data_IF_818463023890
#
_entry.id   IF_818463023890
#
_cell.length_a   1.000
_cell.length_b   1.000
_cell.length_c   1.000
_cell.angle_alpha   90.00
_cell.angle_beta   90.00
_cell.angle_gamma   90.00
#
_symmetry.space_group_name_H-M   'P 1'
#
loop_
_entity.id
_entity.type
_entity.pdbx_description
1 polymer ?
#
# COMPACT_ATOMS: atom_id res chain seq x y z
N UNK A 1 31.85 49.69 -3.29
CA UNK A 1 30.93 49.32 -3.51
C UNK A 1 30.05 49.27 -1.99
N UNK A 2 28.97 50.23 -2.37
CA UNK A 2 28.41 50.97 -0.92
C UNK A 2 27.07 49.52 -0.51
N UNK A 3 26.80 49.76 0.69
CA UNK A 3 26.18 48.79 1.42
C UNK A 3 24.94 48.29 0.47
N UNK A 4 24.42 49.38 -0.20
CA UNK A 4 23.12 49.95 -0.99
C UNK A 4 23.49 48.55 -2.00
N UNK A 5 24.09 48.71 -2.57
CA UNK A 5 24.70 47.86 -3.73
C UNK A 5 24.67 45.99 -3.44
N UNK A 6 25.21 45.75 -2.05
CA UNK A 6 25.01 44.43 -1.44
C UNK A 6 23.95 44.09 -1.61
N UNK A 7 22.94 45.02 -0.97
CA UNK A 7 21.32 44.39 -0.50
C UNK A 7 20.20 44.08 -1.48
N UNK A 8 20.70 45.42 -2.73
CA UNK A 8 20.03 44.88 -4.39
C UNK A 8 20.27 43.76 -4.79
N UNK A 9 21.80 43.23 -4.70
CA UNK A 9 22.19 42.05 -5.51
C UNK A 9 21.84 40.78 -4.73
N UNK A 10 21.67 40.83 -2.98
CA UNK A 10 21.10 40.22 -2.18
C UNK A 10 19.05 39.81 -2.53
N UNK A 11 18.94 41.35 -2.78
CA UNK A 11 17.90 40.77 -2.77
C UNK A 11 17.24 40.18 -4.24
N UNK A 12 17.65 40.28 -4.95
CA UNK A 12 17.70 40.17 -6.28
C UNK A 12 17.78 38.64 -6.28
N UNK A 13 18.60 38.08 -5.83
CA UNK A 13 19.31 36.41 -5.58
C UNK A 13 18.06 36.09 -4.78
N UNK A 14 17.69 36.60 -3.69
CA UNK A 14 17.07 35.92 -2.65
C UNK A 14 15.37 35.77 -2.77
N UNK A 15 14.73 36.83 -4.21
CA UNK A 15 13.52 37.01 -4.87
C UNK A 15 13.81 35.07 -5.68
N UNK A 16 14.96 34.25 -6.36
CA UNK A 16 14.92 33.29 -7.01
C UNK A 16 14.90 32.25 -6.03
N UNK A 17 15.35 32.15 -4.69
CA UNK A 17 15.25 31.26 -3.92
C UNK A 17 13.54 30.54 -2.78
N UNK A 18 12.70 31.29 -3.06
CA UNK A 18 11.50 30.38 -3.03
C UNK A 18 11.74 28.87 -4.03
N UNK A 19 12.83 28.47 -4.02
CA UNK A 19 12.80 26.63 -3.47
C UNK A 19 11.64 26.63 -2.45
N UNK A 20 10.12 27.33 -2.58
CA UNK A 20 9.11 25.95 -2.18
C UNK A 20 9.82 24.85 -2.11
N UNK A 21 10.15 23.81 -0.71
CA UNK A 21 10.15 22.73 -0.35
C UNK A 21 8.50 22.50 -0.78
N UNK A 22 8.16 22.43 -2.06
CA UNK A 22 7.41 21.06 -2.46
C UNK A 22 7.94 19.73 -2.09
N UNK A 23 7.82 19.32 -0.78
CA UNK A 23 8.25 18.07 -0.66
C UNK A 23 7.98 17.33 -1.62
N UNK A 24 9.02 16.33 -2.72
CA UNK A 24 8.88 15.91 -3.66
C UNK A 24 7.76 15.00 -3.14
N UNK A 25 6.68 14.50 -3.29
CA UNK A 25 5.74 13.51 -3.39
C UNK A 25 6.17 12.69 -4.27
N UNK A 26 6.91 11.62 -4.22
CA UNK A 26 7.35 10.94 -5.11
C UNK A 26 6.44 9.79 -5.54
N UNK A 27 5.81 10.23 -6.65
CA UNK A 27 3.85 9.78 -7.44
C UNK A 27 4.72 8.53 -7.50
N UNK A 28 5.76 7.84 -7.50
CA UNK A 28 6.20 6.65 -7.67
C UNK A 28 5.64 5.81 -6.50
N UNK A 29 5.27 6.30 -5.49
CA UNK A 29 4.89 5.35 -3.99
C UNK A 29 3.69 5.65 -3.36
N UNK A 30 2.73 5.32 -3.81
CA UNK A 30 1.74 5.40 -3.19
C UNK A 30 1.74 5.11 -1.13
N UNK A 31 1.23 5.95 -0.75
CA UNK A 31 1.12 5.96 1.10
C UNK A 31 -0.25 5.37 1.32
N UNK A 32 -1.25 6.11 0.38
CA UNK A 32 -2.81 5.86 1.39
C UNK A 32 -3.01 5.02 -0.42
N UNK A 33 -4.13 4.03 0.47
CA UNK A 33 -4.82 3.50 -0.69
C UNK A 33 -5.88 3.60 -0.19
N UNK A 34 -7.17 3.77 -0.89
CA UNK A 34 -8.44 3.59 -0.84
C UNK A 34 -9.07 2.16 -0.50
N UNK A 35 -9.71 2.19 0.95
CA UNK A 35 -9.84 0.78 1.34
C UNK A 35 -11.54 0.49 0.97
N UNK A 36 -11.82 0.94 0.39
CA UNK A 36 -13.10 0.54 -0.48
C UNK A 36 -13.22 0.05 -1.57
N UNK A 37 -12.47 -1.48 -1.77
CA UNK A 37 -13.06 -1.92 -2.53
C UNK A 37 -12.62 -2.00 -4.36
N UNK A 38 -12.03 -1.14 -4.75
CA UNK A 38 -11.85 -0.56 -6.32
C UNK A 38 -10.61 -1.10 -7.32
N UNK A 39 -10.31 -2.27 -6.71
CA UNK A 39 -9.66 -2.57 -7.00
C UNK A 39 -9.60 -4.50 -7.37
N UNK A 40 -9.16 -5.05 -8.50
CA UNK A 40 -9.03 -6.41 -8.70
C UNK A 40 -7.41 -7.00 -8.01
N UNK A 41 -7.72 -8.55 -7.04
CA UNK A 41 -6.22 -8.39 -6.89
C UNK A 41 -4.87 -8.76 -8.14
N UNK A 42 -4.28 -8.52 -7.55
CA UNK A 42 -2.96 -8.64 -8.48
C UNK A 42 -1.94 -9.32 -7.85
N UNK A 43 -1.69 -10.46 -8.37
CA UNK A 43 0.04 -11.00 -8.34
C UNK A 43 1.05 -10.44 -8.79
N UNK A 44 2.17 -10.25 -7.24
CA UNK A 44 3.49 -9.78 -7.71
C UNK A 44 4.44 -10.62 -8.33
N UNK A 45 5.50 -10.03 -9.14
CA UNK A 45 6.23 -11.19 -8.93
C UNK A 45 7.78 -11.65 -7.99
N UNK A 46 7.00 -11.44 -6.74
CA UNK A 46 8.04 -12.03 -5.73
C UNK A 46 6.65 -13.66 -5.43
N UNK A 47 5.51 -13.54 -6.02
CA UNK A 47 4.78 -14.84 -5.93
C UNK A 47 3.57 -14.29 -4.37
N UNK A 48 3.44 -12.93 -3.93
CA UNK A 48 2.39 -12.79 -3.41
C UNK A 48 1.15 -12.32 -4.08
N UNK A 49 0.05 -12.04 -3.46
CA UNK A 49 -0.93 -11.46 -4.10
C UNK A 49 -1.38 -10.82 -2.90
N UNK A 50 -1.75 -9.29 -3.84
CA UNK A 50 -1.86 -8.00 -3.10
C UNK A 50 -3.28 -8.13 -3.44
N UNK A 51 -3.90 -7.01 -2.33
CA UNK A 51 -5.19 -6.69 -2.53
C UNK A 51 -5.89 -5.70 -3.73
N UNK A 52 -4.74 -4.66 -4.20
CA UNK A 52 -5.20 -4.28 -5.54
C UNK A 52 -3.16 -4.17 -5.52
N UNK A 53 -3.88 -2.94 -6.97
CA UNK A 53 -2.47 -2.53 -7.63
C UNK A 53 -1.87 -1.66 -6.37
N UNK A 54 -2.68 -0.79 -5.75
CA UNK A 54 -2.33 0.83 -5.31
C UNK A 54 -1.18 -0.12 -4.32
N UNK A 55 -2.12 -1.27 -3.66
CA UNK A 55 -1.33 -1.74 -2.13
C UNK A 55 -0.22 -2.38 -2.64
N UNK A 56 0.27 -3.12 -3.80
CA UNK A 56 1.28 -3.86 -3.89
C UNK A 56 2.20 -2.14 -4.62
N UNK A 57 2.30 -1.51 -5.00
CA UNK A 57 2.88 -0.25 -5.03
C UNK A 57 3.52 0.19 -3.63
N UNK A 58 1.94 0.44 -3.02
CA UNK A 58 2.45 1.11 -1.84
C UNK A 58 3.64 0.13 -1.00
N UNK A 59 3.26 -1.43 -0.47
CA UNK A 59 4.63 -2.07 0.42
C UNK A 59 5.52 -2.74 -0.76
N UNK A 60 5.62 -2.50 -2.02
CA UNK A 60 6.62 -2.87 -2.77
C UNK A 60 7.47 -1.62 -3.36
N UNK A 61 7.28 -0.39 -2.93
CA UNK A 61 8.03 0.96 -3.32
C UNK A 61 9.32 0.62 -3.28
N UNK A 62 10.01 1.05 -4.18
CA UNK A 62 12.06 0.90 -4.31
C UNK A 62 12.34 -0.16 -4.35
N UNK A 63 11.74 -1.83 -4.71
CA UNK A 63 12.05 -3.04 -4.48
C UNK A 63 11.38 -3.82 -6.01
N UNK A 64 11.27 -2.78 -6.81
CA UNK A 64 11.10 -3.14 -8.39
C UNK A 64 10.05 -4.58 -8.64
N UNK A 65 9.75 -4.66 -7.80
CA UNK A 65 8.39 -5.82 -8.24
C UNK A 65 7.01 -5.16 -8.92
N UNK A 66 6.60 -6.14 -9.96
CA UNK A 66 5.95 -5.81 -10.95
C UNK A 66 4.76 -7.10 -10.91
N UNK A 67 3.86 -6.48 -11.71
CA UNK A 67 2.69 -7.55 -12.03
C UNK A 67 2.83 -8.65 -12.64
N UNK A 68 2.70 -9.83 -12.38
CA UNK A 68 3.26 -11.05 -13.14
C UNK A 68 1.32 -11.72 -12.34
N UNK A 69 0.97 -12.70 -14.14
CA UNK A 69 0.31 -13.70 -14.27
C UNK A 69 0.67 -15.39 -14.07
N UNK A 70 1.70 -15.20 -13.73
CA UNK A 70 2.52 -16.62 -13.79
C UNK A 70 3.20 -17.15 -12.24
N UNK A 71 3.13 -16.06 -11.30
CA UNK A 71 3.99 -16.04 -9.82
C UNK A 71 3.01 -16.87 -8.87
N UNK A 72 1.67 -16.51 -9.01
CA UNK A 72 0.97 -16.86 -8.05
C UNK A 72 -0.06 -18.05 -8.54
N UNK A 73 -0.38 -19.18 -8.00
CA UNK A 73 -0.95 -20.42 -8.10
C UNK A 73 -2.01 -20.18 -7.14
N UNK A 74 -3.00 -20.43 -7.44
CA UNK A 74 -4.07 -20.65 -6.28
C UNK A 74 -3.64 -22.20 -5.94
N UNK A 75 -3.69 -22.39 -4.66
CA UNK A 75 -3.37 -23.86 -4.28
C UNK A 75 -4.95 -24.93 -4.87
N UNK A 76 -4.38 -26.05 -5.84
CA UNK A 76 -5.35 -26.46 -6.46
C UNK A 76 -6.48 -27.17 -5.22
N UNK A 77 -7.25 -27.23 -5.72
CA UNK A 77 -8.71 -27.57 -4.52
C UNK A 77 -8.84 -26.11 -2.77
N UNK A 78 -8.58 -25.31 -3.24
CA UNK A 78 -8.67 -23.93 -2.22
C UNK A 78 -10.33 -23.55 -2.97
N UNK A 79 -10.82 -23.90 -2.62
CA UNK A 79 -12.32 -23.23 -2.33
C UNK A 79 -12.65 -22.24 -1.69
N UNK A 80 -12.85 -20.69 -1.73
CA UNK A 80 -12.68 -19.36 -0.90
C UNK A 80 -14.26 -19.37 -1.11
N UNK A 81 -15.12 -20.59 -1.30
CA UNK A 81 -16.94 -20.23 -1.65
C UNK A 81 -17.04 -20.31 0.28
N UNK A 82 -15.99 -20.76 1.01
CA UNK A 82 -16.55 -20.84 2.82
C UNK A 82 -16.82 -19.01 2.86
N UNK A 83 -17.78 -19.17 3.08
CA UNK A 83 -18.35 -17.61 3.47
C UNK A 83 -19.41 -17.89 4.89
N UNK A 84 -18.93 -17.14 6.06
CA UNK A 84 -19.09 -17.38 7.12
C UNK A 84 -20.01 -15.96 7.31
N UNK A 85 -20.97 -16.12 7.83
CA UNK A 85 -21.65 -14.57 8.55
C UNK A 85 -20.67 -14.04 9.19
N UNK A 86 -21.40 -13.01 10.26
CA UNK A 86 -20.61 -11.74 11.11
C UNK A 86 -21.11 -12.52 12.62
N UNK A 87 -21.92 -13.40 12.66
CA UNK A 87 -22.75 -13.61 13.95
C UNK A 87 -21.16 -13.83 15.04
N UNK A 88 -21.32 -13.46 16.38
CA UNK A 88 -20.35 -12.88 16.93
C UNK A 88 -20.51 -14.20 19.03
N UNK A 89 -20.25 -15.41 17.77
CA UNK A 89 -20.24 -16.39 18.67
C UNK A 89 -18.88 -17.45 18.99
N UNK A 90 -18.07 -16.76 19.94
CA UNK A 90 -16.71 -16.60 19.77
C UNK A 90 -16.73 -18.27 20.20
N UNK A 91 -15.57 -19.17 19.60
CA UNK A 91 -15.17 -20.65 19.92
C UNK A 91 -13.56 -20.58 19.82
N UNK A 92 -13.28 -21.27 20.87
CA UNK A 92 -11.79 -21.56 21.11
C UNK A 92 -11.15 -22.69 20.19
N UNK A 93 -10.35 -22.87 19.30
CA UNK A 93 -9.27 -23.69 18.75
C UNK A 93 -8.53 -24.35 19.33
N UNK A 94 -8.39 -25.28 18.66
CA UNK A 94 -7.42 -26.37 18.92
C UNK A 94 -6.26 -26.03 18.93
N UNK A 95 -5.81 -25.50 18.11
CA UNK A 95 -4.49 -24.37 18.38
C UNK A 95 -4.58 -23.36 19.11
N UNK A 96 -5.43 -22.96 19.97
CA UNK A 96 -5.22 -21.72 20.70
C UNK A 96 -5.66 -20.28 20.38
N UNK A 97 -6.15 -20.73 19.32
CA UNK A 97 -7.10 -19.20 18.61
C UNK A 97 -8.47 -18.98 18.73
N UNK A 98 -8.82 -17.83 19.22
CA UNK A 98 -10.56 -17.80 19.24
C UNK A 98 -10.63 -17.27 17.62
N UNK A 99 -11.80 -17.83 17.68
CA UNK A 99 -12.47 -17.55 16.23
C UNK A 99 -13.48 -16.89 16.28
N UNK A 100 -14.28 -15.95 15.45
CA UNK A 100 -15.63 -15.48 15.61
C UNK A 100 -16.31 -16.06 15.41
N UNK A 101 -16.50 -17.28 15.23
CA UNK A 101 -17.99 -18.26 15.25
C UNK A 101 -17.63 -19.40 14.81
N UNK A 102 -17.85 -20.80 14.73
CA UNK A 102 -17.89 -22.31 14.49
C UNK A 102 -17.48 -22.34 13.09
N UNK A 103 -18.51 -21.28 11.91
CA UNK A 103 -17.79 -21.59 10.75
C UNK A 103 -16.87 -20.90 10.68
N UNK A 104 -16.23 -20.15 11.15
CA UNK A 104 -14.88 -19.75 10.68
C UNK A 104 -13.58 -20.09 11.09
N UNK A 105 -14.02 -21.00 12.19
CA UNK A 105 -13.27 -22.28 12.84
C UNK A 105 -13.05 -23.10 12.09
N UNK A 106 -13.97 -23.37 10.63
CA UNK A 106 -13.65 -24.96 9.92
C UNK A 106 -13.04 -24.35 8.54
N UNK A 107 -12.21 -23.23 8.52
CA UNK A 107 -11.69 -22.50 7.14
C UNK A 107 -10.49 -23.34 7.53
#
# INVERSE_FOLDING_TARGET
ISVVVVVLLGVLAASIFFDGVEGARDSSCPRICPQGGGGEPVCGSDGIIYRNLCELKKKTCGRGITVTSNGCQRAQGAKCEHRCGKELEPVCGTDGRTYLNRCMLQV
#
